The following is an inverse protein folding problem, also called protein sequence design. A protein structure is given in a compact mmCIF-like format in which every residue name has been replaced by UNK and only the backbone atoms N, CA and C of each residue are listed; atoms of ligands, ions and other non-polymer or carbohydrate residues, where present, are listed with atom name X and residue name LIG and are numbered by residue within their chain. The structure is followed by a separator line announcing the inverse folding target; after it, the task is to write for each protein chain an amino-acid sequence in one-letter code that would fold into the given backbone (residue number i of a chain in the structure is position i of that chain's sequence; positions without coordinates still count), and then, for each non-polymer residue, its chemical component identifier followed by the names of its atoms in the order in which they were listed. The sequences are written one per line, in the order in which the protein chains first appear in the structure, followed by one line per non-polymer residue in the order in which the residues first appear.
data_IF_466815208996
#
_entry.id   IF_466815208996
#
_cell.length_a   1.000
_cell.length_b   1.000
_cell.length_c   1.000
_cell.angle_alpha   90.00
_cell.angle_beta   90.00
_cell.angle_gamma   90.00
#
_symmetry.space_group_name_H-M   'P 1'
#
loop_
_entity.id
_entity.type
_entity.pdbx_description
1 polymer ?
#
# COMPACT_ATOMS: atom_id res chain seq x y z
N UNK A 1 -14.26 -7.07 9.12
CA UNK A 1 -13.43 -7.84 7.94
C UNK A 1 -11.66 -7.51 9.38
N UNK A 2 -11.33 -5.68 8.54
CA UNK A 2 -10.02 -5.39 9.23
C UNK A 2 -10.48 -5.12 10.75
N UNK A 3 -11.30 -4.41 10.81
CA UNK A 3 -11.53 -4.80 12.43
C UNK A 3 -11.03 -5.45 13.18
N UNK A 4 -11.81 -7.03 12.38
CA UNK A 4 -11.71 -8.00 13.44
C UNK A 4 -10.41 -8.78 13.29
N UNK A 5 -9.40 -8.70 12.19
CA UNK A 5 -8.25 -8.94 12.11
C UNK A 5 -7.52 -8.39 13.37
N UNK A 6 -7.65 -7.04 13.01
CA UNK A 6 -6.91 -6.17 14.07
C UNK A 6 -7.00 -6.42 15.40
N UNK A 7 -8.40 -7.02 15.94
CA UNK A 7 -8.49 -7.43 17.26
C UNK A 7 -8.10 -8.49 17.54
N UNK A 8 -7.91 -9.36 16.53
CA UNK A 8 -7.26 -10.67 16.98
C UNK A 8 -5.18 -10.43 17.20
N UNK A 9 -5.39 -9.71 15.66
CA UNK A 9 -3.34 -9.63 15.26
C UNK A 9 -2.78 -8.65 16.18
N UNK A 10 -3.72 -7.38 16.43
CA UNK A 10 -2.89 -6.30 16.89
C UNK A 10 -3.14 -5.07 15.70
N UNK A 11 -3.67 -4.12 15.88
CA UNK A 11 -4.08 -2.91 15.10
C UNK A 11 -2.73 -3.01 14.22
N UNK A 12 -1.28 -2.92 14.76
CA UNK A 12 -0.81 -2.50 13.66
C UNK A 12 0.10 -3.43 12.76
N UNK A 13 -0.55 -4.75 13.02
CA UNK A 13 0.19 -5.73 12.33
C UNK A 13 -0.97 -5.95 10.79
N UNK A 14 -1.89 -4.86 10.88
CA UNK A 14 -3.01 -5.00 9.72
C UNK A 14 -2.77 -3.95 9.01
N UNK A 15 -2.20 -4.29 7.53
CA UNK A 15 -2.04 -2.89 6.69
C UNK A 15 -2.80 -3.34 5.23
N UNK A 16 -2.71 -2.49 4.34
CA UNK A 16 -3.30 -2.51 3.03
C UNK A 16 -2.31 -2.29 1.73
N UNK A 17 -2.76 -3.68 0.90
CA UNK A 17 -2.07 -3.09 -0.65
C UNK A 17 -2.87 -2.61 -1.52
N UNK A 18 -2.54 -1.86 -1.83
CA UNK A 18 -3.43 -1.29 -3.37
C UNK A 18 -2.60 -0.04 -4.02
N UNK A 19 -3.16 0.47 -4.96
CA UNK A 19 -3.10 2.13 -5.30
C UNK A 19 -3.89 2.65 -5.85
N UNK A 20 -4.18 3.72 -6.38
CA UNK A 20 -5.17 4.93 -6.01
C UNK A 20 -6.50 4.40 -7.19
N UNK A 21 -5.95 3.25 -8.74
CA UNK A 21 -6.34 3.37 -9.74
C UNK A 21 -7.36 1.89 -9.20
N UNK A 22 -6.84 1.27 -8.45
CA UNK A 22 -7.39 0.08 -8.41
C UNK A 22 -8.55 0.41 -7.07
N UNK A 23 -8.31 0.94 -6.15
CA UNK A 23 -9.08 1.53 -4.86
C UNK A 23 -10.42 1.81 -5.73
N UNK A 24 -9.89 2.95 -6.37
CA UNK A 24 -11.10 3.54 -6.80
C UNK A 24 -12.06 2.51 -8.07
N UNK A 25 -11.77 1.57 -8.49
CA UNK A 25 -12.48 0.21 -9.15
C UNK A 25 -12.96 -0.18 -8.92
N UNK A 26 -12.58 -0.78 -7.34
CA UNK A 26 -13.08 -2.23 -6.90
C UNK A 26 -13.45 -1.63 -5.69
N UNK A 27 -13.43 -0.98 -4.55
CA UNK A 27 -13.32 -0.24 -3.26
C UNK A 27 -14.59 0.79 -3.44
N UNK A 28 -13.82 2.08 -4.47
CA UNK A 28 -14.72 3.13 -4.47
C UNK A 28 -14.15 4.43 -3.95
N UNK A 29 -14.27 5.16 -4.72
CA UNK A 29 -13.82 6.41 -4.20
C UNK A 29 -14.02 7.24 -3.04
N UNK A 30 -15.28 6.84 -2.72
CA UNK A 30 -15.99 7.37 -1.21
C UNK A 30 -15.49 6.97 -0.07
N UNK A 31 -14.90 5.35 0.10
CA UNK A 31 -14.94 4.74 1.19
C UNK A 31 -13.48 4.89 1.75
N UNK A 32 -13.73 5.32 2.54
CA UNK A 32 -12.16 5.45 3.59
C UNK A 32 -12.13 5.02 5.00
N UNK A 33 -12.93 3.58 5.14
CA UNK A 33 -12.92 3.04 6.44
C UNK A 33 -11.51 2.41 6.80
N UNK A 34 -10.63 1.82 5.59
CA UNK A 34 -9.72 1.32 5.83
C UNK A 34 -7.99 2.56 6.38
N UNK A 35 -8.74 3.98 6.35
CA UNK A 35 -7.79 4.75 7.08
C UNK A 35 -6.68 4.54 8.06
N UNK A 36 -7.53 3.69 8.75
CA UNK A 36 -6.47 3.88 10.26
C UNK A 36 -5.37 2.84 9.93
N UNK A 37 -5.58 2.05 9.44
CA UNK A 37 -4.71 1.17 8.70
C UNK A 37 -3.54 1.56 7.76
N UNK A 38 -2.23 0.87 8.20
CA UNK A 38 -1.21 1.45 7.04
C UNK A 38 -1.17 1.10 5.38
N UNK A 39 -1.10 1.68 4.75
CA UNK A 39 -1.17 1.73 3.63
C UNK A 39 0.57 1.69 2.31
N UNK A 40 0.75 -0.12 1.85
CA UNK A 40 1.67 0.02 1.15
C UNK A 40 1.26 -0.28 -0.76
N UNK A 41 1.63 1.19 -1.06
CA UNK A 41 1.07 1.47 -2.34
C UNK A 41 2.11 1.17 -3.59
N UNK A 42 1.57 -0.12 -4.90
CA UNK A 42 2.90 0.07 -5.50
C UNK A 42 2.37 1.45 -6.74
N UNK A 43 3.82 1.86 -7.26
CA UNK A 43 3.81 2.17 -8.42
C UNK A 43 5.34 2.47 -8.88
N UNK A 44 5.45 1.84 -10.16
CA UNK A 44 6.72 1.26 -10.33
C UNK A 44 7.23 2.33 -11.40
N UNK A 45 7.69 3.26 -10.58
CA UNK A 45 8.26 4.03 -11.25
C UNK A 45 10.12 4.64 -11.25
N UNK A 46 10.95 3.38 -10.88
CA UNK A 46 11.96 3.54 -9.91
C UNK A 46 12.16 4.04 -9.55
N UNK A 47 11.47 4.64 -8.34
CA UNK A 47 12.09 5.88 -7.79
C UNK A 47 11.62 5.91 -5.98
N UNK A 48 12.50 5.81 -5.02
CA UNK A 48 12.61 5.42 -4.15
C UNK A 48 12.73 6.52 -3.08
N UNK A 49 11.02 6.64 -3.61
CA UNK A 49 10.87 8.76 -3.30
C UNK A 49 8.76 8.34 -3.04
N UNK A 50 7.93 8.99 -1.79
CA UNK A 50 7.13 8.77 -1.60
C UNK A 50 6.25 10.35 -2.26
N UNK A 51 7.16 11.29 -3.28
CA UNK A 51 7.02 12.21 -3.95
C UNK A 51 5.87 12.49 -4.98
N UNK A 52 5.70 11.09 -5.18
CA UNK A 52 4.47 10.60 -6.55
C UNK A 52 3.00 10.15 -5.86
N UNK A 53 3.26 10.39 -4.26
CA UNK A 53 1.84 9.69 -3.91
C UNK A 53 0.75 10.95 -3.81
N UNK A 54 -0.35 9.71 -4.73
CA UNK A 54 -1.50 10.44 -4.52
C UNK A 54 -2.32 10.07 -3.62
N UNK A 55 -3.15 10.83 -2.78
CA UNK A 55 -3.71 10.47 -2.13
C UNK A 55 -5.37 9.90 -1.90
N UNK A 56 -5.90 8.61 -1.67
CA UNK A 56 -6.73 8.05 -1.78
C UNK A 56 -7.45 7.39 -0.89
N UNK A 57 -8.42 6.79 -0.61
CA UNK A 57 -8.96 5.80 0.47
C UNK A 57 -9.01 6.64 2.11
N UNK A 58 -9.09 7.81 1.84
CA UNK A 58 -8.80 8.54 3.18
C UNK A 58 -7.10 8.44 3.43
N UNK A 59 -6.36 8.07 2.99
CA UNK A 59 -4.71 8.11 3.27
C UNK A 59 -3.99 9.39 2.31
N UNK A 60 -3.65 10.17 3.66
CA UNK A 60 -2.53 11.21 2.62
C UNK A 60 -0.94 11.26 2.74
N UNK A 61 -0.77 10.27 3.13
CA UNK A 61 0.61 9.52 3.22
C UNK A 61 1.28 8.38 2.74
N UNK A 62 1.74 7.56 2.26
CA UNK A 62 2.04 6.38 2.55
C UNK A 62 2.78 5.71 3.77
N UNK A 63 2.82 4.20 3.92
CA UNK A 63 3.92 3.84 4.84
C UNK A 63 4.45 2.82 4.20
N UNK A 64 4.62 2.46 2.62
CA UNK A 64 5.67 2.01 2.32
C UNK A 64 5.55 2.25 0.83
N UNK A 65 6.41 1.72 -0.08
CA UNK A 65 6.30 1.88 -1.84
C UNK A 65 6.70 1.06 -2.30
N UNK A 66 6.05 0.13 -3.21
CA UNK A 66 6.95 -0.94 -3.81
C UNK A 66 7.02 -0.31 -5.23
N UNK A 67 8.31 -0.01 -5.71
CA UNK A 67 8.76 1.32 -6.48
C UNK A 67 9.46 0.10 -7.76
N UNK A 68 9.75 -1.06 -7.39
CA UNK A 68 10.31 -2.19 -8.52
C UNK A 68 9.45 -3.67 -8.42
N UNK A 69 8.80 -3.94 -9.57
CA UNK A 69 8.54 -5.72 -9.54
C UNK A 69 9.45 -6.41 -10.17
N UNK A 70 9.25 -7.61 -10.00
CA UNK A 70 10.21 -8.67 -10.54
C UNK A 70 11.38 -8.41 -11.22
N UNK A 71 12.57 -7.93 -10.05
CA UNK A 71 13.92 -7.63 -10.33
C UNK A 71 14.08 -9.11 -9.78
N UNK A 72 16.03 -9.24 -10.07
CA UNK A 72 16.28 -10.22 -9.66
C UNK A 72 17.59 -9.91 -9.24
N UNK A 73 17.75 -10.54 -8.15
CA UNK A 73 19.16 -10.27 -7.12
C UNK A 73 19.27 -11.28 -6.60
N UNK A 74 20.58 -12.00 -6.97
CA UNK A 74 21.34 -13.30 -6.06
C UNK A 74 20.64 -14.45 -7.15
N UNK A 75 19.95 -14.56 -8.00
CA UNK A 75 19.37 -15.78 -8.47
C UNK A 75 17.79 -15.51 -8.44
N UNK A 76 17.16 -14.51 -7.53
CA UNK A 76 15.72 -14.30 -6.62
C UNK A 76 14.87 -13.64 -7.07
N UNK A 77 13.44 -13.98 -8.04
CA UNK A 77 12.50 -12.88 -8.15
C UNK A 77 12.35 -12.20 -6.66
N UNK A 78 12.24 -10.39 -6.68
CA UNK A 78 11.78 -9.74 -5.93
C UNK A 78 11.24 -8.62 -6.11
N UNK A 79 10.70 -7.91 -5.05
CA UNK A 79 10.02 -6.81 -5.75
C UNK A 79 10.56 -5.94 -4.99
N UNK A 80 11.42 -4.48 -4.88
CA UNK A 80 11.59 -3.98 -4.15
C UNK A 80 10.88 -2.77 -3.71
N UNK A 81 11.12 -2.34 -2.08
CA UNK A 81 10.21 -1.44 -1.88
C UNK A 81 11.24 -0.37 -1.09
N UNK A 82 10.66 0.82 -0.73
CA UNK A 82 11.31 1.75 -0.09
C UNK A 82 10.09 2.46 1.28
N UNK A 83 10.63 2.60 2.31
CA UNK A 83 9.76 2.69 3.63
C UNK A 83 10.70 4.70 4.47
#
# INVERSE_FOLDING_TARGET
MLSEMSNILGSKRVGVYSNWVQWQSIVGSGWTGAQPHQIWYPHYDNWQSFADFQPFGGWTKPSIKQYQGDQTECGTALDRNFY
#
